data_IF_518736969739
#
_entry.id   IF_518736969739
#
_cell.length_a   1.000
_cell.length_b   1.000
_cell.length_c   1.000
_cell.angle_alpha   90.00
_cell.angle_beta   90.00
_cell.angle_gamma   90.00
#
_symmetry.space_group_name_H-M   'P 1'
#
loop_
_entity.id
_entity.type
_entity.pdbx_description
1 polymer ?
#
# COMPACT_ATOMS: atom_id res chain seq x y z
N UNK A 1 64.70 4.73 -53.98
CA UNK A 1 63.32 3.99 -54.34
C UNK A 1 62.38 3.32 -53.54
N UNK A 2 61.98 3.86 -52.40
CA UNK A 2 61.25 3.58 -51.47
C UNK A 2 60.06 3.09 -51.60
N UNK A 3 59.31 2.06 -51.61
CA UNK A 3 57.84 1.80 -52.33
C UNK A 3 57.66 1.76 -50.94
N UNK A 4 56.31 2.86 -50.71
CA UNK A 4 55.35 2.39 -50.06
C UNK A 4 54.02 2.52 -50.12
N UNK A 5 53.78 0.87 -49.33
CA UNK A 5 52.91 0.21 -49.71
C UNK A 5 51.78 0.65 -48.47
N UNK A 6 50.71 1.06 -48.95
CA UNK A 6 49.43 1.90 -47.75
C UNK A 6 48.87 0.82 -47.46
N UNK A 7 48.36 -0.04 -46.24
CA UNK A 7 47.54 -0.75 -45.89
C UNK A 7 46.41 0.15 -45.43
N UNK A 8 44.61 -0.14 -46.53
CA UNK A 8 43.56 0.49 -46.36
C UNK A 8 42.67 -0.67 -45.39
N UNK A 9 42.97 -0.11 -44.01
CA UNK A 9 42.18 -0.91 -42.91
C UNK A 9 40.74 -0.89 -43.38
N UNK A 10 40.19 -1.55 -43.81
CA UNK A 10 38.83 -1.13 -44.16
C UNK A 10 37.70 -1.61 -42.77
N UNK A 11 37.16 -1.18 -41.71
CA UNK A 11 36.26 -0.92 -40.96
C UNK A 11 35.06 -1.42 -41.48
N UNK A 12 34.93 -2.82 -41.29
CA UNK A 12 33.60 -2.90 -41.62
C UNK A 12 32.43 -2.54 -40.02
N UNK A 13 31.74 -1.47 -39.61
CA UNK A 13 30.98 -1.19 -38.42
C UNK A 13 29.86 -2.40 -38.60
N UNK A 14 29.47 -3.24 -37.83
CA UNK A 14 28.87 -4.48 -37.51
C UNK A 14 27.67 -3.77 -36.93
N UNK A 15 26.58 -3.61 -37.62
CA UNK A 15 25.45 -2.47 -37.47
C UNK A 15 24.94 -3.49 -36.82
N UNK A 16 24.80 -4.19 -35.27
CA UNK A 16 23.58 -5.22 -34.80
C UNK A 16 22.58 -4.24 -34.82
N UNK A 17 21.70 -4.94 -35.25
CA UNK A 17 19.83 -4.51 -35.10
C UNK A 17 19.51 -4.85 -33.49
N UNK A 18 19.50 -3.60 -32.82
CA UNK A 18 19.26 -3.56 -31.73
C UNK A 18 17.34 -4.10 -31.84
N UNK A 19 17.27 -4.99 -31.78
CA UNK A 19 15.64 -5.55 -31.36
C UNK A 19 15.32 -5.67 -30.14
N UNK A 20 14.38 -4.59 -29.75
CA UNK A 20 13.90 -4.12 -29.02
C UNK A 20 12.49 -4.75 -28.86
N UNK A 21 13.11 -5.63 -27.87
CA UNK A 21 11.75 -6.87 -27.84
C UNK A 21 10.74 -6.24 -26.83
N UNK A 22 9.85 -6.02 -27.96
CA UNK A 22 8.68 -5.06 -27.24
C UNK A 22 7.73 -6.32 -25.94
N UNK A 23 8.00 -5.77 -24.96
CA UNK A 23 7.37 -7.04 -24.01
C UNK A 23 6.09 -7.53 -24.20
N UNK A 24 6.14 -8.71 -24.39
CA UNK A 24 4.71 -9.95 -24.69
C UNK A 24 3.86 -9.36 -23.56
N UNK A 25 2.61 -8.76 -24.10
CA UNK A 25 1.68 -8.44 -23.19
C UNK A 25 0.74 -9.56 -22.56
N UNK A 26 1.23 -10.33 -20.91
CA UNK A 26 0.23 -11.12 -20.79
C UNK A 26 -1.30 -10.91 -20.45
N UNK A 27 -1.83 -12.15 -21.05
CA UNK A 27 -3.14 -11.92 -20.93
C UNK A 27 -3.86 -12.25 -19.22
N UNK A 28 -2.74 -12.58 -18.51
CA UNK A 28 -2.95 -12.79 -17.38
C UNK A 28 -2.56 -11.54 -16.80
N UNK A 29 -2.83 -10.96 -15.53
CA UNK A 29 -1.67 -10.41 -14.07
C UNK A 29 -1.55 -11.28 -12.69
N UNK A 30 -0.55 -11.24 -12.50
CA UNK A 30 0.22 -11.51 -11.09
C UNK A 30 -0.33 -10.77 -10.06
N UNK A 31 -1.08 -10.87 -8.89
CA UNK A 31 -1.36 -10.02 -7.87
C UNK A 31 -0.21 -10.77 -6.28
N UNK A 32 0.26 -9.83 -5.76
CA UNK A 32 0.73 -10.34 -4.31
C UNK A 32 -0.57 -9.55 -3.45
N UNK A 33 -0.78 -10.18 -2.29
CA UNK A 33 -1.96 -10.22 -1.35
C UNK A 33 -1.05 -10.54 -0.16
N UNK A 34 -1.12 -9.84 0.93
CA UNK A 34 -1.11 -10.44 2.17
C UNK A 34 -1.28 -11.10 2.35
N UNK A 35 -0.58 -12.13 3.52
CA UNK A 35 -1.27 -13.20 4.12
C UNK A 35 -2.23 -12.93 5.31
N UNK A 36 -3.08 -13.53 5.27
CA UNK A 36 -3.77 -13.29 6.90
C UNK A 36 -2.96 -13.31 7.89
N UNK A 37 -2.37 -14.46 8.21
CA UNK A 37 -1.34 -14.08 9.62
C UNK A 37 -0.71 -12.50 9.95
N UNK A 38 -0.32 -11.98 8.16
CA UNK A 38 0.59 -10.52 8.64
C UNK A 38 -0.68 -9.53 8.64
N UNK A 39 -1.99 -9.71 8.22
CA UNK A 39 -3.09 -8.57 8.11
C UNK A 39 -3.70 -8.52 9.13
N UNK A 40 -3.65 -10.01 10.51
CA UNK A 40 -4.19 -10.09 11.16
C UNK A 40 -2.71 -9.05 12.38
N UNK A 41 -1.49 -9.17 12.56
CA UNK A 41 -0.67 -8.77 13.15
C UNK A 41 -0.97 -6.62 12.83
N UNK A 42 -0.77 -6.43 11.50
CA UNK A 42 -0.92 -5.57 11.43
C UNK A 42 -2.60 -4.70 12.70
N UNK A 43 -4.17 -5.12 12.42
CA UNK A 43 -4.96 -5.00 13.10
C UNK A 43 -4.63 -5.20 14.30
N UNK A 44 -3.57 -6.13 15.23
CA UNK A 44 -3.25 -6.38 16.42
C UNK A 44 -2.41 -5.35 17.41
N UNK A 45 -1.25 -5.04 16.45
CA UNK A 45 -0.55 -4.32 16.91
C UNK A 45 -1.09 -2.74 16.80
N UNK A 46 -2.12 -2.19 15.77
CA UNK A 46 -3.20 -1.07 15.55
C UNK A 46 -3.84 -0.52 16.74
N UNK A 47 -4.31 -1.60 17.43
CA UNK A 47 -5.49 -1.67 18.44
C UNK A 47 -4.55 -1.42 19.70
N UNK A 48 -3.23 -2.47 19.80
CA UNK A 48 -2.56 -2.26 21.18
C UNK A 48 -1.81 -1.05 21.24
N UNK A 49 -1.14 -0.26 20.25
CA UNK A 49 -0.58 0.72 19.88
C UNK A 49 -1.82 2.12 20.69
N UNK A 50 -2.99 1.74 19.84
CA UNK A 50 -3.60 2.37 20.52
C UNK A 50 -4.26 2.87 21.98
N UNK A 51 -4.44 1.48 22.56
CA UNK A 51 -4.81 0.96 23.54
C UNK A 51 -3.41 1.87 25.10
N UNK A 52 -2.22 1.50 24.51
CA UNK A 52 -1.10 2.13 25.40
C UNK A 52 -1.11 3.36 25.24
N UNK A 53 -1.67 4.09 24.40
CA UNK A 53 -2.19 5.54 24.71
C UNK A 53 -3.38 6.03 24.93
N UNK A 54 -4.58 5.01 25.67
CA UNK A 54 -5.33 5.31 26.30
C UNK A 54 -6.86 5.28 25.69
N UNK A 55 -6.75 4.92 24.04
CA UNK A 55 -7.62 4.80 23.27
C UNK A 55 -8.38 3.49 22.33
N UNK A 56 -9.54 3.50 22.43
CA UNK A 56 -10.08 2.11 22.67
C UNK A 56 -11.01 2.23 21.03
N UNK A 57 -10.10 1.52 20.04
CA UNK A 57 -10.84 1.80 18.89
C UNK A 57 -10.92 0.74 18.40
N UNK A 58 -11.09 0.13 17.08
CA UNK A 58 -11.24 -0.46 15.96
C UNK A 58 -10.06 -0.18 15.01
N UNK A 59 -9.46 -1.80 13.86
CA UNK A 59 -8.55 -1.64 13.40
C UNK A 59 -9.36 -2.49 12.10
N UNK A 60 -9.05 -2.42 11.11
CA UNK A 60 -9.43 -2.72 9.31
C UNK A 60 -8.40 -3.07 8.54
N UNK A 61 -7.99 -4.00 8.07
CA UNK A 61 -7.12 -4.06 6.93
C UNK A 61 -7.87 -4.23 5.73
N UNK A 62 -7.67 -4.12 4.66
CA UNK A 62 -8.57 -4.55 3.47
C UNK A 62 -7.51 -4.43 2.78
N UNK A 63 -7.42 -5.43 1.12
CA UNK A 63 -6.83 -6.17 0.60
C UNK A 63 -6.74 -4.41 -0.84
N UNK A 64 -6.34 -4.73 -1.87
CA UNK A 64 -6.24 -3.71 -2.71
C UNK A 64 -7.27 -3.52 -3.78
N UNK A 65 -8.16 -4.82 -3.22
CA UNK A 65 -9.98 -4.57 -4.42
C UNK A 65 -10.67 -4.20 -2.93
N UNK A 66 -10.47 -3.82 -2.20
CA UNK A 66 -10.96 -3.06 -1.23
C UNK A 66 -12.15 -4.11 0.07
N UNK A 67 -11.48 -5.35 -0.60
CA UNK A 67 -12.27 -6.48 0.15
C UNK A 67 -11.46 -6.34 1.95
N UNK A 68 -12.13 -6.97 2.57
CA UNK A 68 -11.96 -7.06 4.13
C UNK A 68 -11.10 -8.04 4.11
N UNK A 69 -9.76 -8.46 4.65
CA UNK A 69 -8.68 -8.98 5.21
C UNK A 69 -9.01 -9.75 6.24
N UNK A 70 -8.79 -8.04 7.16
CA UNK A 70 -8.28 -8.19 9.05
C UNK A 70 -9.04 -7.43 9.73
N UNK A 71 -9.62 -8.20 10.59
CA UNK A 71 -10.85 -6.77 11.23
C UNK A 71 -10.62 -6.66 12.87
N UNK A 72 -9.93 -5.90 13.82
CA UNK A 72 -10.11 -6.31 15.12
C UNK A 72 -10.35 -5.16 15.96
N UNK A 73 -11.55 -5.03 16.86
CA UNK A 73 -12.37 -4.14 17.67
C UNK A 73 -11.85 -4.59 18.98
N UNK A 74 -11.63 -3.30 20.01
CA UNK A 74 -11.48 -3.19 21.33
C UNK A 74 -12.84 -3.20 21.82
N UNK A 75 -13.32 -4.14 22.94
CA UNK A 75 -14.76 -4.57 23.34
C UNK A 75 -15.59 -3.27 23.58
N UNK A 76 -14.75 -2.26 24.30
CA UNK A 76 -15.51 -0.85 24.93
C UNK A 76 -15.87 -0.02 23.81
N UNK A 77 -14.80 -0.02 22.50
CA UNK A 77 -14.92 0.84 21.15
C UNK A 77 -16.48 0.87 20.80
N UNK A 78 -16.85 2.26 20.60
CA UNK A 78 -17.91 2.60 20.15
C UNK A 78 -18.82 1.72 18.90
N UNK A 79 -19.49 1.32 18.43
CA UNK A 79 -19.88 0.72 17.84
C UNK A 79 -20.00 0.97 16.16
N UNK A 80 -19.95 2.20 16.40
CA UNK A 80 -20.08 2.85 14.53
C UNK A 80 -18.23 2.70 14.28
N UNK A 81 -17.31 2.45 15.20
CA UNK A 81 -16.13 2.36 14.48
C UNK A 81 -15.70 1.31 13.82
N UNK A 82 -16.41 0.16 14.10
CA UNK A 82 -16.83 -0.82 13.27
C UNK A 82 -16.38 -0.79 11.36
N UNK A 83 -17.84 0.17 11.36
CA UNK A 83 -17.89 0.61 9.85
C UNK A 83 -16.79 2.08 9.39
N UNK A 84 -17.01 2.59 10.37
CA UNK A 84 -15.54 4.16 10.39
C UNK A 84 -14.38 3.41 9.73
N UNK A 85 -13.58 2.37 10.40
CA UNK A 85 -12.44 1.98 10.38
C UNK A 85 -12.68 0.94 8.96
N UNK A 86 -13.18 0.65 8.69
CA UNK A 86 -13.47 -0.41 7.01
C UNK A 86 -13.48 0.57 6.06
N UNK A 87 -14.72 1.67 6.27
CA UNK A 87 -14.53 2.89 5.02
C UNK A 87 -13.00 3.75 5.15
N UNK A 88 -12.18 4.23 6.62
CA UNK A 88 -11.16 4.97 6.19
C UNK A 88 -10.52 4.16 5.42
N UNK A 89 -9.55 2.45 5.68
CA UNK A 89 -9.33 1.45 4.88
C UNK A 89 -10.02 1.30 3.77
N UNK A 90 -10.52 1.02 3.19
CA UNK A 90 -11.27 0.63 1.84
C UNK A 90 -11.09 2.28 1.13
N UNK A 91 -10.95 3.56 1.87
CA UNK A 91 -10.56 4.63 0.93
C UNK A 91 -9.56 4.93 0.68
N UNK A 92 -8.37 4.39 1.45
CA UNK A 92 -6.83 4.33 1.19
C UNK A 92 -6.55 3.74 0.69
N UNK A 93 -7.02 2.50 0.49
CA UNK A 93 -6.67 1.11 -1.03
C UNK A 93 -7.50 1.57 -1.94
N UNK A 94 -8.62 1.91 -2.16
CA UNK A 94 -9.22 2.24 -3.74
C UNK A 94 -8.47 3.71 -4.44
N UNK A 95 -8.26 4.40 -3.64
CA UNK A 95 -7.14 6.03 -3.90
C UNK A 95 -5.72 5.27 -3.93
N UNK A 96 -5.52 4.71 -3.54
CA UNK A 96 -3.97 4.48 -3.35
C UNK A 96 -3.58 5.81 -2.85
N UNK A 97 -3.97 6.12 -1.74
CA UNK A 97 -3.26 7.43 -0.70
C UNK A 97 -3.85 7.19 0.79
N UNK A 98 -3.01 8.02 1.36
CA UNK A 98 -3.54 8.76 2.67
C UNK A 98 -4.72 9.13 2.91
N UNK A 99 -5.66 8.90 4.04
CA UNK A 99 -6.86 9.82 4.03
C UNK A 99 -6.36 11.08 4.33
N UNK A 100 -4.85 11.27 5.42
CA UNK A 100 -4.86 12.85 5.42
C UNK A 100 -4.46 13.65 4.28
N UNK A 101 -4.20 13.18 3.29
CA UNK A 101 -3.55 13.59 1.90
C UNK A 101 -4.95 13.93 1.23
N UNK A 102 -6.03 13.85 1.61
CA UNK A 102 -7.50 13.86 0.74
C UNK A 102 -8.19 14.92 0.93
N UNK A 103 -7.53 16.00 1.74
CA UNK A 103 -8.57 16.86 2.80
C UNK A 103 -9.09 17.94 1.88
N UNK A 104 -8.63 18.14 0.60
CA UNK A 104 -9.26 18.90 -0.98
C UNK A 104 -10.45 18.06 -1.92
N UNK A 105 -10.29 16.59 -1.59
CA UNK A 105 -11.15 16.08 -2.33
C UNK A 105 -12.80 16.21 -2.13
N UNK A 106 -13.24 17.12 -2.09
CA UNK A 106 -14.74 16.68 -1.47
C UNK A 106 -15.68 16.11 -2.29
N UNK A 107 -15.23 16.40 -3.72
CA UNK A 107 -16.13 15.77 -4.65
C UNK A 107 -15.57 14.23 -4.23
N UNK A 108 -15.17 13.59 -3.64
CA UNK A 108 -15.26 12.42 -3.58
C UNK A 108 -16.01 12.11 -2.33
N UNK A 109 -16.11 12.52 -1.77
CA UNK A 109 -17.62 12.30 -0.50
C UNK A 109 -18.87 12.03 -1.04
N UNK A 110 -19.36 12.13 -2.49
CA UNK A 110 -20.15 11.73 -2.98
C UNK A 110 -20.01 10.60 -3.45
N UNK A 111 -19.17 9.62 -3.33
CA UNK A 111 -18.75 8.18 -3.67
C UNK A 111 -19.34 7.53 -2.95
N UNK A 112 -19.69 5.68 -3.51
CA UNK A 112 -20.01 5.40 -2.20
C UNK A 112 -19.01 4.39 -1.74
N UNK A 113 -19.18 4.24 -0.35
CA UNK A 113 -18.25 3.64 0.66
C UNK A 113 -16.80 4.37 0.93
N UNK A 114 -16.74 5.87 0.27
CA UNK A 114 -15.55 6.79 0.72
C UNK A 114 -16.01 7.87 1.64
N UNK A 115 -15.09 7.50 2.74
CA UNK A 115 -14.80 8.37 3.69
C UNK A 115 -13.40 8.80 4.14
N UNK A 116 -13.19 10.33 3.86
CA UNK A 116 -12.23 11.18 4.16
C UNK A 116 -11.87 11.23 4.96
N UNK A 117 -12.17 10.99 6.41
CA UNK A 117 -11.85 11.56 7.40
C UNK A 117 -10.14 10.40 7.76
N UNK A 118 -9.18 11.46 8.20
CA UNK A 118 -7.96 11.00 8.74
C UNK A 118 -8.11 9.49 9.39
N UNK A 119 -6.63 8.68 9.32
CA UNK A 119 -6.56 7.64 10.24
C UNK A 119 -6.91 6.41 9.20
N UNK A 120 -6.83 6.49 7.76
CA UNK A 120 -6.73 5.22 7.06
C UNK A 120 -5.17 5.31 6.29
N UNK A 121 -4.15 4.47 6.13
CA UNK A 121 -2.84 4.36 5.69
C UNK A 121 -2.80 3.65 4.54
N UNK A 122 -1.95 3.82 3.36
CA UNK A 122 -2.02 2.66 2.20
C UNK A 122 -0.99 1.57 2.84
N UNK A 123 -0.81 0.42 2.59
CA UNK A 123 0.05 -0.66 2.74
C UNK A 123 0.96 -0.57 1.53
N UNK A 124 1.99 -0.23 1.84
CA UNK A 124 3.41 -0.28 0.90
C UNK A 124 4.48 -1.02 1.33
N UNK A 125 4.59 -2.20 0.92
CA UNK A 125 6.09 -2.69 0.94
C UNK A 125 6.79 -2.98 0.04
N UNK A 126 8.73 -2.34 -0.15
CA UNK A 126 9.81 -2.55 -0.86
C UNK A 126 8.65 -2.20 -2.39
N UNK A 127 7.76 -0.94 -2.65
CA UNK A 127 7.89 -0.57 -3.30
C UNK A 127 6.17 -1.21 -3.97
N UNK A 128 5.68 -2.24 -3.02
CA UNK A 128 4.47 -3.03 -3.88
C UNK A 128 3.23 -2.39 -3.04
N UNK A 129 2.04 -2.68 -3.53
CA UNK A 129 1.23 -1.92 -2.91
C UNK A 129 -0.05 -3.01 -2.77
N UNK A 130 0.29 -3.27 -1.35
CA UNK A 130 -1.05 -4.42 -0.75
C UNK A 130 -2.66 -4.24 -0.49
N UNK A 131 -2.96 -2.67 -0.04
CA UNK A 131 -4.10 -2.41 0.47
C UNK A 131 -4.34 -1.50 0.84
N UNK A 132 -5.08 -1.40 2.14
CA UNK A 132 -5.20 0.15 3.22
C UNK A 132 -5.84 -0.80 4.41
N UNK A 133 -4.87 -0.20 5.74
CA UNK A 133 -5.48 -0.32 6.70
C UNK A 133 -5.73 1.15 7.62
N UNK A 134 -6.88 0.76 8.43
CA UNK A 134 -7.25 2.35 8.85
C UNK A 134 -7.71 1.87 10.55
N UNK A 135 -7.39 2.90 11.45
CA UNK A 135 -7.89 2.86 12.91
C UNK A 135 -9.45 3.84 12.87
N UNK A 136 -10.28 3.56 13.53
CA UNK A 136 -11.34 4.20 14.52
C UNK A 136 -11.82 4.35 15.46
N UNK A 137 -11.48 5.69 16.59
CA UNK A 137 -11.84 5.48 18.21
C UNK A 137 -11.24 6.69 18.32
N UNK A 138 -10.36 6.80 17.95
CA UNK A 138 -9.56 8.31 18.50
C UNK A 138 -9.97 9.72 17.75
N UNK A 139 -8.94 10.70 18.32
CA UNK A 139 -9.03 11.52 17.13
C UNK A 139 -8.31 10.92 16.08
N UNK A 140 -8.55 11.90 14.72
CA UNK A 140 -8.24 11.42 13.45
C UNK A 140 -6.91 10.79 13.26
N UNK A 141 -6.04 12.32 13.86
CA UNK A 141 -4.45 12.28 13.40
C UNK A 141 -3.86 10.82 14.45
N UNK A 142 -4.20 10.73 15.62
CA UNK A 142 -3.97 9.55 16.17
C UNK A 142 -4.48 8.28 16.02
N UNK A 143 -5.86 7.84 15.40
CA UNK A 143 -5.99 7.07 14.62
C UNK A 143 -4.93 6.40 13.29
N UNK A 144 -4.76 7.52 12.76
CA UNK A 144 -3.60 7.44 11.77
C UNK A 144 -1.89 6.85 12.20
N UNK A 145 -1.77 7.07 13.15
CA UNK A 145 -0.46 7.14 14.30
C UNK A 145 -0.81 5.77 14.17
N UNK A 146 -1.69 5.56 15.38
CA UNK A 146 -1.80 3.73 15.23
C UNK A 146 -2.05 2.73 14.42
N UNK A 147 -2.36 3.54 12.84
CA UNK A 147 -2.13 2.50 11.96
C UNK A 147 -1.03 2.34 11.36
N UNK A 148 -0.30 3.84 11.35
CA UNK A 148 0.82 3.47 10.86
C UNK A 148 2.30 2.49 11.94
N UNK A 149 1.77 2.53 13.38
CA UNK A 149 2.14 1.51 14.40
C UNK A 149 2.43 -0.19 13.83
N UNK A 150 0.71 -0.34 13.25
CA UNK A 150 0.72 -1.23 13.06
C UNK A 150 1.09 -2.17 12.00
N UNK A 151 1.45 -0.94 10.83
CA UNK A 151 2.30 -1.69 9.64
C UNK A 151 4.04 -1.76 10.23
N UNK A 152 4.39 -0.85 10.96
CA UNK A 152 5.66 -0.65 11.18
C UNK A 152 6.12 -2.05 11.98
N UNK A 153 5.09 -2.69 12.68
CA UNK A 153 5.49 -3.97 13.44
C UNK A 153 5.58 -5.08 12.38
N UNK A 154 5.21 -4.92 11.18
CA UNK A 154 5.67 -6.15 10.22
C UNK A 154 6.50 -5.41 9.14
N UNK A 155 7.19 -4.49 9.14
CA UNK A 155 7.62 -3.78 8.33
C UNK A 155 9.21 -4.90 8.08
N UNK A 156 9.98 -5.22 9.26
CA UNK A 156 11.19 -6.38 9.00
C UNK A 156 10.56 -7.30 8.02
N UNK A 157 9.61 -7.91 8.46
CA UNK A 157 8.58 -9.14 7.91
C UNK A 157 8.89 -8.93 6.30
N UNK A 158 8.05 -7.58 6.10
CA UNK A 158 7.47 -7.62 4.78
C UNK A 158 8.78 -6.85 4.12
N UNK A 159 9.99 -6.52 4.14
CA UNK A 159 10.99 -6.09 3.63
C UNK A 159 11.68 -6.91 3.02
N UNK A 160 11.86 -8.02 3.56
CA UNK A 160 12.25 -9.48 3.37
C UNK A 160 11.25 -10.33 1.82
N UNK A 161 10.54 -10.14 1.90
CA UNK A 161 9.64 -10.52 0.32
C UNK A 161 9.93 -10.16 -0.81
N UNK A 162 10.58 -10.95 -1.53
CA UNK A 162 11.24 -10.77 -3.05
C UNK A 162 9.98 -11.36 -4.24
#
# INVERSE_FOLDING_TARGET
>A
MKNFVGLLILAVLFLVPFEVFAAEKLPTVRLRVLASHIANKIVTEAVNDCATRGYLVSAAVVDRNGNLSAFLRNPLSGPHTIKVSQSKAYTSATLRADTSQMGTRSDLSFAPNILLIVGGVTINFSGIFYGGVAVSGAKPDIDEECAKAGLEAVADIMDFVD
#
